data_IF_057457187892
#
_entry.id   IF_057457187892
#
_cell.length_a   1.000
_cell.length_b   1.000
_cell.length_c   1.000
_cell.angle_alpha   90.00
_cell.angle_beta   90.00
_cell.angle_gamma   90.00
#
_symmetry.space_group_name_H-M   'P 1'
#
loop_
_entity.id
_entity.type
_entity.pdbx_description
1 polymer ?
#
# COMPACT_ATOMS: atom_id res chain seq x y z
N UNK A 1 24.91 17.48 -0.41
CA UNK A 1 24.38 16.07 -1.25
C UNK A 1 22.84 16.70 -1.94
N UNK A 2 23.52 16.22 -3.21
CA UNK A 2 21.67 16.26 -4.29
C UNK A 2 21.54 15.48 -4.73
N UNK A 3 20.75 14.30 -5.62
CA UNK A 3 20.44 13.91 -6.41
C UNK A 3 19.79 14.33 -7.66
N UNK A 4 20.03 13.47 -8.99
CA UNK A 4 19.40 13.84 -10.05
C UNK A 4 18.54 12.96 -10.83
N UNK A 5 17.20 12.79 -11.01
CA UNK A 5 16.26 11.78 -11.63
C UNK A 5 15.57 12.12 -12.44
N UNK A 6 14.80 11.23 -13.33
CA UNK A 6 14.18 11.43 -14.64
C UNK A 6 13.20 12.33 -14.53
N UNK A 7 12.62 13.26 -15.20
CA UNK A 7 11.30 13.86 -15.51
C UNK A 7 10.43 13.34 -15.65
N UNK A 8 9.37 13.02 -15.27
CA UNK A 8 7.98 11.77 -15.27
C UNK A 8 7.30 12.94 -15.42
N UNK A 9 6.29 12.92 -16.48
CA UNK A 9 4.96 13.34 -16.99
C UNK A 9 4.13 12.75 -16.39
N UNK A 10 3.02 13.41 -15.55
CA UNK A 10 1.53 12.49 -14.80
C UNK A 10 1.18 13.79 -13.77
N UNK A 11 0.46 13.73 -13.11
CA UNK A 11 -0.62 13.63 -11.71
C UNK A 11 -0.27 12.53 -10.50
N UNK A 12 0.29 13.51 -9.86
CA UNK A 12 0.91 12.49 -8.47
C UNK A 12 -0.49 13.52 -7.15
N UNK A 13 -0.78 14.51 -7.08
CA UNK A 13 -1.96 14.62 -6.59
C UNK A 13 -3.36 14.04 -5.92
N UNK A 14 -3.11 13.17 -4.90
CA UNK A 14 -4.13 12.20 -4.93
C UNK A 14 -5.80 12.73 -5.13
N UNK A 15 -5.92 13.77 -4.89
CA UNK A 15 -7.12 14.67 -5.29
C UNK A 15 -7.25 14.71 -6.23
N UNK A 16 -6.99 15.50 -7.19
CA UNK A 16 -6.44 15.45 -8.57
C UNK A 16 -6.72 14.14 -9.17
N UNK A 17 -6.48 13.38 -9.03
CA UNK A 17 -6.54 11.89 -9.64
C UNK A 17 -7.95 10.94 -9.40
N UNK A 18 -8.62 11.70 -8.17
CA UNK A 18 -10.17 11.05 -7.88
C UNK A 18 -11.00 11.77 -8.63
N UNK A 19 -10.90 13.36 -9.19
CA UNK A 19 -11.11 14.76 -9.98
C UNK A 19 -11.61 14.67 -11.12
N UNK A 20 -10.05 15.07 -11.34
CA UNK A 20 -10.00 15.23 -12.83
C UNK A 20 -10.47 14.63 -13.87
N UNK A 21 -11.26 15.56 -14.70
CA UNK A 21 -12.04 15.53 -15.72
C UNK A 21 -10.73 14.46 -16.97
N UNK A 22 -9.31 14.78 -17.08
CA UNK A 22 -8.71 14.41 -18.00
C UNK A 22 -8.46 13.15 -17.17
N UNK A 23 -8.45 12.50 -16.51
CA UNK A 23 -8.10 10.93 -16.08
C UNK A 23 -9.36 10.23 -15.97
N UNK A 24 -10.58 10.65 -16.04
CA UNK A 24 -12.02 10.21 -16.12
C UNK A 24 -12.17 9.03 -16.63
N UNK A 25 -11.70 8.26 -18.36
CA UNK A 25 -11.29 7.00 -18.84
C UNK A 25 -10.57 6.31 -18.37
N UNK A 26 -9.28 6.44 -17.72
CA UNK A 26 -8.40 5.72 -17.16
C UNK A 26 -8.48 4.87 -15.55
N UNK A 27 -9.64 6.35 -15.18
CA UNK A 27 -9.92 6.17 -13.56
C UNK A 27 -10.45 4.59 -12.88
N UNK A 28 -11.44 4.57 -13.69
CA UNK A 28 -11.86 2.87 -13.51
C UNK A 28 -11.11 1.38 -13.32
N UNK A 29 -9.72 1.75 -14.38
CA UNK A 29 -9.06 0.88 -14.36
C UNK A 29 -7.54 0.85 -13.40
N UNK A 30 -7.38 2.39 -12.83
CA UNK A 30 -6.40 2.25 -11.80
C UNK A 30 -5.87 1.03 -10.55
N UNK A 31 -7.38 0.86 -10.31
CA UNK A 31 -7.30 0.13 -8.68
C UNK A 31 -6.49 -1.56 -9.74
N UNK A 32 -7.09 -1.86 -10.81
CA UNK A 32 -6.18 -3.63 -11.35
C UNK A 32 -5.17 -3.50 -11.62
N UNK A 33 -4.81 -1.68 -12.16
CA UNK A 33 -3.49 -1.58 -12.41
C UNK A 33 -2.50 -1.54 -11.10
N UNK A 34 -3.00 -1.28 -10.19
CA UNK A 34 -2.23 -0.77 -8.73
C UNK A 34 -2.14 -2.58 -8.37
N UNK A 35 -2.88 -3.25 -8.94
CA UNK A 35 -3.11 -4.75 -8.39
C UNK A 35 -1.82 -5.39 -8.59
N UNK A 36 -1.44 -5.40 -10.19
CA UNK A 36 -0.68 -5.95 -11.25
C UNK A 36 0.75 -5.19 -10.76
N UNK A 37 0.82 -3.64 -10.21
CA UNK A 37 1.93 -3.17 -9.98
C UNK A 37 2.35 -4.19 -8.75
N UNK A 38 1.53 -3.76 -7.86
CA UNK A 38 1.65 -4.39 -6.53
C UNK A 38 2.67 -6.27 -5.89
N UNK A 39 1.81 -6.85 -7.47
CA UNK A 39 2.04 -8.35 -7.06
C UNK A 39 3.56 -8.51 -8.11
N UNK A 40 3.70 -7.23 -9.11
CA UNK A 40 5.32 -7.52 -9.71
C UNK A 40 6.52 -7.37 -8.55
N UNK A 41 6.15 -6.03 -7.78
CA UNK A 41 6.75 -5.49 -6.71
C UNK A 41 7.14 -7.01 -5.77
N UNK A 42 5.98 -6.80 -5.29
CA UNK A 42 6.39 -8.48 -4.15
C UNK A 42 7.35 -9.93 -4.81
N UNK A 43 6.90 -9.84 -6.42
CA UNK A 43 7.40 -10.93 -6.83
C UNK A 43 8.98 -10.91 -7.06
N UNK A 44 9.60 -9.44 -6.98
CA UNK A 44 11.24 -9.32 -6.92
C UNK A 44 12.19 -10.34 -5.84
N UNK A 45 12.77 -11.31 -6.58
CA UNK A 45 13.83 -12.01 -5.63
C UNK A 45 14.35 -10.95 -5.06
N UNK A 46 14.76 -11.20 -3.90
CA UNK A 46 15.28 -10.16 -2.79
C UNK A 46 16.73 -10.63 -2.84
N UNK A 47 17.16 -12.08 -2.81
CA UNK A 47 17.94 -12.67 -3.35
C UNK A 47 18.91 -12.22 -4.01
N UNK A 48 18.42 -12.69 -5.38
CA UNK A 48 19.17 -12.32 -6.95
C UNK A 48 19.28 -10.61 -6.56
N UNK A 49 18.44 -9.47 -6.22
CA UNK A 49 19.10 -8.88 -6.34
C UNK A 49 19.86 -7.85 -4.92
N UNK A 50 20.00 -8.68 -3.90
CA UNK A 50 21.05 -8.45 -2.74
C UNK A 50 20.10 -7.40 -1.78
N UNK A 51 18.41 -7.31 -1.98
CA UNK A 51 17.84 -6.28 -1.12
C UNK A 51 17.63 -7.18 0.34
N UNK A 52 17.75 -8.24 -0.03
CA UNK A 52 17.80 -8.86 1.45
C UNK A 52 19.19 -8.13 2.57
N UNK A 53 20.00 -7.94 1.92
CA UNK A 53 21.19 -7.38 2.72
C UNK A 53 20.73 -5.95 2.97
N UNK A 54 20.40 -5.16 2.10
CA UNK A 54 19.81 -3.73 2.66
C UNK A 54 18.97 -3.46 3.11
N UNK A 55 17.83 -3.57 3.17
CA UNK A 55 16.43 -3.61 3.58
C UNK A 55 16.41 -5.04 5.13
N UNK A 56 15.63 -4.07 5.59
CA UNK A 56 15.09 -4.48 7.23
C UNK A 56 13.76 -5.12 6.78
N UNK A 57 14.20 -6.25 8.32
CA UNK A 57 12.80 -7.48 7.75
C UNK A 57 12.13 -7.05 8.66
N UNK A 58 10.60 -6.37 8.63
CA UNK A 58 9.40 -6.37 9.77
C UNK A 58 8.34 -7.37 9.43
N UNK A 59 8.01 -7.81 10.68
CA UNK A 59 7.22 -8.87 11.14
C UNK A 59 5.87 -8.01 11.07
N UNK A 60 4.93 -8.38 10.75
CA UNK A 60 3.29 -8.18 11.35
C UNK A 60 3.03 -7.71 12.68
N UNK A 61 3.77 -8.21 13.40
CA UNK A 61 3.90 -8.40 15.21
C UNK A 61 4.57 -7.04 15.83
N UNK A 62 6.14 -7.19 15.04
CA UNK A 62 7.07 -6.25 15.09
C UNK A 62 6.63 -4.91 14.25
N UNK A 63 6.12 -4.60 13.50
CA UNK A 63 5.27 -3.48 12.99
C UNK A 63 4.06 -2.86 14.06
N UNK A 64 3.20 -3.70 13.71
CA UNK A 64 2.68 -3.18 14.88
C UNK A 64 2.47 -3.23 16.56
N UNK A 65 3.91 -3.54 16.68
CA UNK A 65 4.13 -3.66 18.67
C UNK A 65 4.90 -2.07 18.88
N UNK A 66 6.07 -2.09 17.74
CA UNK A 66 6.49 -0.58 17.49
C UNK A 66 5.91 0.65 17.04
N UNK A 67 4.61 0.43 15.92
CA UNK A 67 3.87 1.77 16.29
C UNK A 67 2.89 1.81 17.21
N UNK A 68 2.42 0.73 18.42
CA UNK A 68 1.86 0.92 19.40
C UNK A 68 2.76 1.30 20.39
N UNK A 69 3.94 1.04 20.68
CA UNK A 69 4.95 1.65 21.96
C UNK A 69 5.27 2.88 21.29
N UNK A 70 4.92 3.73 20.13
CA UNK A 70 5.02 4.77 20.25
C UNK A 70 3.91 5.54 20.20
N UNK A 71 2.94 4.89 20.16
CA UNK A 71 1.24 5.76 19.91
C UNK A 71 1.30 5.90 21.61
N UNK A 72 1.63 4.85 22.56
CA UNK A 72 1.49 4.83 24.02
C UNK A 72 2.48 5.95 24.45
N UNK A 73 3.47 6.04 23.85
CA UNK A 73 4.16 6.90 24.45
C UNK A 73 4.06 8.73 24.11
N UNK A 74 3.26 8.84 23.20
CA UNK A 74 2.35 10.16 23.26
C UNK A 74 1.29 10.88 24.84
N UNK A 75 1.24 9.68 24.85
CA UNK A 75 0.10 9.53 26.75
C UNK A 75 -0.90 10.65 25.79
N UNK A 76 -1.59 10.50 25.04
CA UNK A 76 -2.83 11.34 25.01
C UNK A 76 -3.70 10.30 23.67
N UNK A 77 -4.57 9.42 24.55
CA UNK A 77 -5.37 7.93 24.67
C UNK A 77 -6.02 8.59 23.29
N UNK A 78 -6.22 7.97 22.72
CA UNK A 78 -7.70 8.13 21.58
C UNK A 78 -8.47 7.01 21.40
N UNK A 79 -9.85 6.42 22.11
CA UNK A 79 -10.34 5.59 22.30
C UNK A 79 -10.70 4.81 20.74
N UNK A 80 -10.92 5.32 20.26
CA UNK A 80 -10.52 4.77 18.29
C UNK A 80 -9.26 3.78 18.22
N UNK A 81 -8.34 4.66 18.43
CA UNK A 81 -7.02 4.01 18.12
C UNK A 81 -6.71 2.67 19.32
N UNK A 82 -7.25 3.17 20.80
CA UNK A 82 -6.99 2.20 21.57
C UNK A 82 -7.58 1.10 21.44
N UNK A 83 -9.06 0.71 20.79
CA UNK A 83 -9.85 -0.79 20.45
C UNK A 83 -9.03 -1.11 18.88
N UNK A 84 -8.69 -0.01 17.78
CA UNK A 84 -8.17 -0.41 16.58
C UNK A 84 -6.79 -1.23 17.29
N UNK A 85 -6.11 -0.64 17.91
CA UNK A 85 -4.65 -1.43 18.45
C UNK A 85 -4.77 -2.80 19.52
N UNK A 86 -5.88 -2.83 20.06
CA UNK A 86 -6.07 -3.96 20.79
C UNK A 86 -6.70 -5.16 19.53
N UNK A 87 -7.41 -4.55 18.90
CA UNK A 87 -8.12 -5.56 17.54
C UNK A 87 -6.96 -6.23 16.82
N UNK A 88 -5.63 -5.09 15.84
CA UNK A 88 -4.70 -5.63 15.79
C UNK A 88 -3.91 -6.42 16.50
N UNK A 89 -3.55 -6.59 17.42
CA UNK A 89 -2.48 -7.57 18.62
C UNK A 89 -3.64 -8.60 18.90
N UNK A 90 -4.57 -9.28 18.59
CA UNK A 90 -5.05 -9.98 19.02
C UNK A 90 -5.26 -10.79 17.65
N UNK A 91 -5.41 -10.13 16.29
CA UNK A 91 -5.33 -10.69 15.00
C UNK A 91 -4.13 -11.03 14.88
N UNK A 92 -3.15 -10.71 14.89
CA UNK A 92 -1.72 -10.83 14.02
C UNK A 92 -1.68 -11.57 13.15
N UNK A 93 -1.20 -11.37 11.89
CA UNK A 93 -0.83 -12.49 10.69
C UNK A 93 0.48 -13.19 11.15
N UNK A 94 -0.12 -14.64 11.13
CA UNK A 94 1.08 -15.61 10.80
C UNK A 94 1.67 -16.66 9.85
N UNK A 95 2.84 -16.88 9.63
CA UNK A 95 3.25 -17.82 8.62
C UNK A 95 3.30 -17.47 8.01
N UNK A 96 3.50 -16.20 7.24
CA UNK A 96 3.57 -15.78 5.98
C UNK A 96 4.97 -15.93 5.23
N UNK A 97 4.54 -15.75 3.64
CA UNK A 97 5.92 -15.63 3.00
C UNK A 97 6.57 -14.30 2.89
N UNK A 98 7.02 -13.62 2.79
CA UNK A 98 7.77 -12.33 3.05
C UNK A 98 8.52 -11.62 1.13
N UNK A 99 7.81 -10.33 1.46
CA UNK A 99 8.10 -9.78 -0.04
C UNK A 99 8.65 -8.38 0.23
N UNK A 100 9.38 -8.11 -0.86
CA UNK A 100 9.59 -6.49 -0.83
C UNK A 100 8.56 -5.45 -0.74
N UNK A 101 7.90 -4.51 0.66
CA UNK A 101 6.63 -3.87 0.15
C UNK A 101 7.29 -2.42 0.38
N UNK A 102 6.08 -1.93 -0.89
CA UNK A 102 6.88 -0.65 -0.42
C UNK A 102 6.27 0.37 0.89
N UNK A 103 5.11 -0.24 1.38
CA UNK A 103 5.01 0.77 3.09
C UNK A 103 4.06 1.49 2.56
N UNK A 104 4.33 2.50 1.72
CA UNK A 104 3.82 3.98 1.41
C UNK A 104 2.93 3.77 0.31
N UNK A 105 2.41 2.65 -0.34
CA UNK A 105 2.00 2.34 -1.49
C UNK A 105 0.43 2.88 -1.24
N UNK A 106 0.12 3.98 -2.08
CA UNK A 106 -0.70 4.98 -1.75
C UNK A 106 -1.26 5.93 -2.78
N UNK A 107 -2.64 6.41 -2.99
CA UNK A 107 -3.10 7.59 -4.28
C UNK A 107 -2.64 9.19 -3.20
N UNK A 108 -1.55 9.47 -3.99
CA UNK A 108 -0.35 10.42 -3.56
C UNK A 108 1.21 10.05 -3.69
N UNK A 109 1.57 8.66 -4.03
CA UNK A 109 2.75 8.47 -4.36
C UNK A 109 2.76 7.23 -5.38
N UNK A 110 1.48 7.56 -6.64
CA UNK A 110 1.57 6.80 -7.56
C UNK A 110 1.38 8.34 -8.83
N UNK A 111 2.50 8.01 -10.05
CA UNK A 111 2.34 8.82 -10.74
C UNK A 111 1.12 8.43 -11.94
N UNK A 112 0.48 9.29 -12.07
CA UNK A 112 -0.89 8.59 -13.18
C UNK A 112 -0.59 9.58 -14.13
N UNK A 113 -1.11 8.91 -15.36
CA UNK A 113 -1.15 9.61 -17.10
C UNK A 113 -2.63 9.36 -17.61
N UNK A 114 -3.29 9.68 -18.68
CA UNK A 114 -4.22 9.45 -19.13
C UNK A 114 -4.40 8.09 -20.03
N UNK A 115 -2.76 7.06 -19.77
CA UNK A 115 -2.53 5.71 -20.16
C UNK A 115 -2.40 4.80 -18.98
N UNK A 116 -2.48 5.52 -17.80
CA UNK A 116 -2.26 4.56 -16.56
C UNK A 116 -1.34 5.28 -15.11
N UNK A 117 -0.75 3.66 -14.67
CA UNK A 117 0.11 4.60 -13.68
C UNK A 117 1.32 4.29 -14.37
N UNK A 118 1.86 5.59 -14.10
CA UNK A 118 3.65 5.74 -15.18
C UNK A 118 4.57 5.29 -14.38
N UNK A 119 4.57 5.84 -12.62
CA UNK A 119 5.51 5.11 -11.82
C UNK A 119 5.08 4.90 -10.33
N UNK A 120 5.44 4.48 -9.49
CA UNK A 120 5.74 4.31 -7.99
C UNK A 120 6.59 5.15 -7.54
N UNK A 121 6.50 6.31 -6.70
CA UNK A 121 7.25 6.81 -6.18
C UNK A 121 7.00 6.85 -4.72
N UNK A 122 8.56 7.50 -3.90
CA UNK A 122 8.78 7.56 -2.76
C UNK A 122 8.98 6.31 -1.87
N UNK A 123 10.35 5.71 -2.16
CA UNK A 123 10.29 4.36 -1.64
C UNK A 123 10.76 4.70 -0.37
N UNK A 124 11.45 5.56 0.40
CA UNK A 124 11.98 5.64 1.19
C UNK A 124 11.92 4.77 2.82
N UNK A 125 10.58 4.33 2.98
CA UNK A 125 10.02 3.15 3.78
C UNK A 125 9.93 1.62 3.24
N UNK A 126 10.34 1.22 2.17
CA UNK A 126 10.47 0.38 1.56
C UNK A 126 10.92 -1.21 2.59
N UNK A 127 10.79 -2.08 2.90
CA UNK A 127 11.09 -3.14 3.52
C UNK A 127 11.08 -4.01 3.01
N UNK A 128 11.11 -5.44 3.67
CA UNK A 128 11.10 -7.04 3.97
C UNK A 128 10.11 -6.76 5.09
N UNK A 129 8.85 -7.26 4.54
CA UNK A 129 7.46 -7.14 5.08
C UNK A 129 6.35 -8.49 4.27
N UNK A 130 4.84 -8.15 5.03
CA UNK A 130 3.97 -8.54 4.48
C UNK A 130 3.14 -7.78 3.18
N UNK A 131 3.34 -8.33 1.88
CA UNK A 131 2.68 -7.85 0.92
C UNK A 131 1.27 -7.77 0.97
N UNK A 132 0.09 -7.94 1.54
CA UNK A 132 -0.55 -7.47 2.12
C UNK A 132 -1.01 -6.25 2.61
N UNK A 133 0.31 -5.62 2.90
CA UNK A 133 0.47 -4.36 4.00
C UNK A 133 0.30 -3.50 2.57
N UNK A 134 0.78 -3.68 1.33
CA UNK A 134 0.64 -2.29 0.26
C UNK A 134 -0.39 -2.59 0.04
N UNK A 135 -1.77 -3.43 0.15
CA UNK A 135 -2.67 -3.74 -0.61
C UNK A 135 -4.01 -3.33 0.51
N UNK A 136 -3.62 -3.23 1.53
CA UNK A 136 -4.61 -2.70 2.62
C UNK A 136 -4.15 -1.56 2.80
N UNK A 137 -3.07 -1.10 2.79
CA UNK A 137 -2.68 0.75 3.12
C UNK A 137 -3.59 1.80 2.21
N UNK A 138 -3.02 1.17 0.53
CA UNK A 138 -3.99 2.11 -0.62
C UNK A 138 -5.36 2.32 -0.50
N UNK A 139 -5.89 1.22 0.42
CA UNK A 139 -7.77 0.94 0.99
C UNK A 139 -7.61 2.24 2.27
N UNK A 140 -6.95 2.49 2.91
CA UNK A 140 -6.90 3.34 4.29
C UNK A 140 -7.68 4.51 3.64
N UNK A 141 -8.67 4.90 4.79
CA UNK A 141 -9.60 5.68 4.04
C UNK A 141 -9.04 7.47 3.84
N UNK A 142 -7.58 7.44 4.33
CA UNK A 142 -6.99 8.71 4.40
C UNK A 142 -6.48 8.98 2.91
N UNK A 143 -6.79 8.28 1.97
CA UNK A 143 -5.94 8.19 0.56
C UNK A 143 -7.43 7.98 -0.12
N UNK A 144 -8.43 8.23 0.19
CA UNK A 144 -9.78 8.18 -0.64
C UNK A 144 -10.52 9.40 -1.34
N UNK A 145 -9.81 10.52 -0.82
CA UNK A 145 -9.77 12.08 -0.87
C UNK A 145 -10.98 12.51 -1.16
N UNK A 146 -11.85 11.74 0.20
CA UNK A 146 -13.88 12.33 -0.22
C UNK A 146 -14.41 11.40 -0.45
N UNK A 147 -13.69 9.98 -1.76
CA UNK A 147 -14.57 9.21 -2.61
C UNK A 147 -14.99 8.32 -1.57
N UNK A 148 -16.40 7.67 -2.34
CA UNK A 148 -16.40 6.41 -1.39
C UNK A 148 -16.06 5.21 -1.86
N UNK A 149 -15.22 4.76 -3.13
CA UNK A 149 -14.47 4.46 -3.71
C UNK A 149 -12.98 3.68 -2.87
N UNK A 150 -13.03 2.49 -2.33
CA UNK A 150 -12.19 2.21 -1.51
C UNK A 150 -10.27 2.19 -1.59
N UNK A 151 -10.04 1.77 -2.82
CA UNK A 151 -8.94 1.73 -3.61
C UNK A 151 -8.41 2.88 -4.30
N UNK A 152 -7.62 3.69 -3.17
CA UNK A 152 -6.98 5.08 -3.52
C UNK A 152 -7.88 6.39 -3.93
N UNK A 153 -9.49 6.05 -3.55
CA UNK A 153 -11.11 6.73 -4.21
C UNK A 153 -11.44 7.08 -5.82
N UNK A 154 -10.71 5.68 -6.31
CA UNK A 154 -10.75 5.42 -7.58
C UNK A 154 -11.14 4.09 -8.12
N UNK A 155 -10.89 3.29 -7.04
CA UNK A 155 -11.47 1.29 -7.61
C UNK A 155 -11.80 0.82 -6.57
N UNK A 156 -12.96 -0.04 -6.91
CA UNK A 156 -13.11 -1.54 -5.69
C UNK A 156 -11.83 -2.38 -5.49
N UNK A 157 -12.14 -3.09 -4.28
CA UNK A 157 -11.58 -4.20 -3.74
C UNK A 157 -11.29 -5.45 -4.86
N UNK A 158 -12.16 -5.41 -5.44
CA UNK A 158 -12.62 -6.54 -6.64
C UNK A 158 -11.06 -6.35 -7.85
N UNK A 159 -11.32 -5.25 -8.04
CA UNK A 159 -10.08 -4.57 -9.33
C UNK A 159 -9.18 -5.01 -8.85
N UNK A 160 -9.06 -4.26 -7.79
CA UNK A 160 -7.61 -4.69 -7.11
C UNK A 160 -6.47 -5.77 -6.78
N UNK A 161 -7.34 -6.79 -6.41
CA UNK A 161 -7.76 -8.29 -6.04
C UNK A 161 -7.15 -9.03 -7.26
N UNK A 162 -8.15 -8.79 -8.11
CA UNK A 162 -8.28 -9.15 -9.44
C UNK A 162 -6.65 -8.82 -10.24
N UNK A 163 -6.91 -7.90 -10.15
CA UNK A 163 -5.52 -7.50 -10.87
C UNK A 163 -3.97 -7.82 -10.36
N UNK A 164 -3.87 -8.07 -8.98
CA UNK A 164 -2.83 -8.77 -8.19
C UNK A 164 -2.82 -10.17 -8.35
N UNK A 165 -3.96 -10.81 -8.28
CA UNK A 165 -4.26 -12.38 -8.53
C UNK A 165 -3.53 -12.72 -10.17
N UNK A 166 -4.19 -12.03 -11.20
CA UNK A 166 -3.67 -11.79 -12.83
C UNK A 166 -2.21 -12.29 -12.93
N UNK A 167 -1.31 -11.30 -11.79
CA UNK A 167 0.25 -11.99 -12.00
C UNK A 167 0.75 -12.58 -11.15
N UNK A 168 0.40 -12.64 -10.16
CA UNK A 168 1.17 -13.20 -8.54
C UNK A 168 0.25 -14.73 -9.05
N UNK A 169 -0.72 -14.87 -9.61
CA UNK A 169 -1.33 -16.05 -9.90
C UNK A 169 -2.09 -17.37 -8.24
N UNK A 170 -1.92 -16.10 -7.37
CA UNK A 170 -2.14 -16.81 -5.94
C UNK A 170 -3.51 -15.95 -5.52
N UNK A 171 -4.48 -16.31 -4.78
CA UNK A 171 -5.62 -15.94 -4.47
C UNK A 171 -4.78 -14.47 -3.23
N UNK A 172 -5.70 -13.22 -2.93
CA UNK A 172 -5.69 -12.67 -2.42
C UNK A 172 -6.46 -13.14 -1.20
N UNK A 173 -5.50 -12.94 0.14
CA UNK A 173 -6.43 -13.25 1.13
C UNK A 173 -7.48 -11.50 1.81
N UNK A 174 -8.69 -11.85 1.79
CA UNK A 174 -9.27 -10.21 1.87
C UNK A 174 -9.26 -10.03 3.34
N UNK A 175 -9.07 -10.77 4.26
CA UNK A 175 -9.09 -10.68 5.87
C UNK A 175 -7.94 -10.08 6.07
N UNK A 176 -6.47 -10.23 5.72
CA UNK A 176 -5.15 -9.93 5.67
C UNK A 176 -4.75 -8.57 4.88
N UNK A 177 -5.74 -8.27 4.14
CA UNK A 177 -5.87 -6.66 3.34
C UNK A 177 -6.33 -6.03 4.65
N UNK A 178 -7.63 -6.20 4.73
CA UNK A 178 -8.49 -5.51 5.77
C UNK A 178 -7.71 -5.40 7.72
N UNK A 179 -6.91 -6.52 7.72
CA UNK A 179 -6.27 -6.05 9.38
C UNK A 179 -5.23 -4.75 8.51
N UNK A 180 -4.34 -4.23 7.76
CA UNK A 180 -4.01 -3.89 6.81
C UNK A 180 -4.22 -2.34 6.79
N UNK A 181 -5.64 -2.50 6.62
CA UNK A 181 -6.64 -1.32 5.97
C UNK A 181 -6.67 -0.88 7.74
N UNK A 182 -7.34 -1.71 8.45
CA UNK A 182 -7.71 -1.04 10.11
C UNK A 182 -6.40 -0.40 10.75
N UNK A 183 -5.01 -1.04 10.55
CA UNK A 183 -4.06 -0.30 10.75
C UNK A 183 -3.76 1.43 10.25
N UNK A 184 -4.21 1.40 9.11
CA UNK A 184 -3.72 2.95 8.33
C UNK A 184 -4.70 3.33 9.01
#
# INVERSE_FOLDING_TARGET
EGFIMSWLQGEALGARIVRSPELAEIRPKLAYQCGQILARIHAIDLHATGLDQCLHTLTPADYVHTTWDRYKAFKTPQPMIDYAGRWLLDHLPVGLEMALVHNDFRNGNLMISPNGVVAVLDWEVAHIGDPMRDLGWICTNSWRFGSALPVGGFGAYEDLFAGYQAVAGVEVDPTRVKFWEVFG
#
